data_IF_775414672742
#
_entry.id   IF_775414672742
#
_cell.length_a   1.000
_cell.length_b   1.000
_cell.length_c   1.000
_cell.angle_alpha   90.00
_cell.angle_beta   90.00
_cell.angle_gamma   90.00
#
_symmetry.space_group_name_H-M   'P 1'
#
loop_
_entity.id
_entity.type
_entity.pdbx_description
1 polymer ?
#
# COMPACT_ATOMS: atom_id res chain seq x y z
N UNK A 1 -14.98 -1.31 -16.86
CA UNK A 1 -15.37 -1.23 -15.56
C UNK A 1 -16.43 -0.39 -14.67
N UNK A 2 -16.60 -0.13 -13.22
CA UNK A 2 -17.88 0.25 -12.80
C UNK A 2 -17.37 1.62 -12.81
N UNK A 3 -17.94 2.53 -12.76
CA UNK A 3 -18.39 3.92 -12.57
C UNK A 3 -18.26 3.93 -10.89
N UNK A 4 -18.72 3.47 -10.53
CA UNK A 4 -18.29 3.72 -8.80
C UNK A 4 -16.89 3.33 -8.31
N UNK A 5 -16.62 1.93 -9.47
CA UNK A 5 -14.79 2.16 -9.19
C UNK A 5 -13.92 3.11 -9.43
N UNK A 6 -14.26 3.70 -10.92
CA UNK A 6 -13.70 4.80 -11.09
C UNK A 6 -13.48 6.06 -10.12
N UNK A 7 -14.70 6.39 -9.80
CA UNK A 7 -14.93 7.52 -8.74
C UNK A 7 -14.24 7.21 -7.59
N UNK A 8 -14.19 5.90 -7.19
CA UNK A 8 -13.40 5.59 -5.93
C UNK A 8 -11.72 5.99 -6.10
N UNK A 9 -11.52 5.24 -7.48
CA UNK A 9 -9.88 5.16 -7.91
C UNK A 9 -9.63 7.46 -7.91
N UNK A 10 -10.56 8.01 -8.18
CA UNK A 10 -10.41 9.33 -8.58
C UNK A 10 -10.23 10.22 -6.84
N UNK A 11 -10.96 9.89 -6.05
CA UNK A 11 -10.76 9.45 -4.71
C UNK A 11 -9.70 9.71 -4.10
N UNK A 12 -9.14 8.47 -4.55
CA UNK A 12 -8.09 7.91 -4.00
C UNK A 12 -6.57 9.00 -4.53
N UNK A 13 -6.35 8.75 -5.45
CA UNK A 13 -5.63 9.75 -6.17
C UNK A 13 -5.56 11.12 -5.81
N UNK A 14 -6.82 12.11 -5.57
CA UNK A 14 -7.07 12.71 -5.34
C UNK A 14 -6.88 14.14 -3.83
N UNK A 15 -7.57 13.09 -2.80
CA UNK A 15 -8.31 13.32 -1.68
C UNK A 15 -7.60 12.37 -0.58
N UNK A 16 -6.87 10.71 -0.67
CA UNK A 16 -6.36 10.72 0.30
C UNK A 16 -4.91 10.80 0.60
N UNK A 17 -4.07 10.17 -0.90
CA UNK A 17 -2.53 10.49 -1.46
C UNK A 17 -2.47 11.32 -1.54
N UNK A 18 -2.94 12.93 -1.61
CA UNK A 18 -2.64 13.97 -2.20
C UNK A 18 -2.98 15.17 -1.54
N UNK A 19 -2.62 16.12 -0.85
CA UNK A 19 -2.59 17.37 -0.32
C UNK A 19 -3.22 18.24 -1.25
N UNK A 20 -2.45 18.58 -2.32
CA UNK A 20 -2.64 19.18 -3.57
C UNK A 20 -2.13 18.66 -4.90
N UNK A 21 -0.89 17.91 -5.02
CA UNK A 21 -0.41 17.70 -6.10
C UNK A 21 -0.38 16.52 -7.18
N UNK A 22 -0.70 16.15 -8.49
CA UNK A 22 -1.15 14.69 -8.35
C UNK A 22 0.42 13.74 -8.81
N UNK A 23 0.65 13.31 -7.76
CA UNK A 23 1.98 12.07 -7.32
C UNK A 23 1.89 11.14 -8.44
N UNK A 24 2.99 11.31 -10.07
CA UNK A 24 2.78 10.51 -10.47
C UNK A 24 3.01 8.64 -10.19
N UNK A 25 3.68 8.88 -9.14
CA UNK A 25 4.18 7.53 -8.43
C UNK A 25 2.65 6.53 -8.16
N UNK A 26 1.75 7.41 -7.74
CA UNK A 26 0.55 6.03 -7.79
C UNK A 26 -0.32 5.78 -9.14
N UNK A 27 0.29 6.12 -10.52
CA UNK A 27 -0.43 5.94 -11.05
C UNK A 27 0.04 4.36 -11.90
N UNK A 28 1.21 4.38 -11.25
CA UNK A 28 2.18 2.94 -11.00
C UNK A 28 1.37 1.83 -10.40
N UNK A 29 1.24 2.23 -8.66
CA UNK A 29 0.34 2.06 -8.03
C UNK A 29 -0.87 1.09 -8.34
N UNK A 30 -1.93 2.21 -8.94
CA UNK A 30 -3.17 1.97 -9.80
C UNK A 30 -2.88 0.99 -10.66
N UNK A 31 -2.31 1.26 -11.65
CA UNK A 31 -2.00 0.04 -12.68
C UNK A 31 -1.64 -1.17 -12.41
N UNK A 32 -0.33 -1.55 -11.16
CA UNK A 32 -0.36 -2.97 -10.85
C UNK A 32 -1.88 -3.24 -10.06
N UNK A 33 -2.69 -2.66 -9.22
CA UNK A 33 -3.75 -2.91 -8.58
C UNK A 33 -4.84 -3.05 -9.89
N UNK A 34 -4.96 -2.56 -10.88
CA UNK A 34 -6.21 -2.86 -12.06
C UNK A 34 -5.35 -4.06 -12.22
N UNK A 35 -4.24 -4.13 -12.87
CA UNK A 35 -3.73 -5.57 -13.58
C UNK A 35 -3.85 -6.54 -12.92
N UNK A 36 -3.68 -6.84 -11.62
CA UNK A 36 -3.99 -8.12 -10.15
C UNK A 36 -5.83 -8.08 -10.76
N UNK A 37 -6.27 -7.18 -10.22
CA UNK A 37 -7.67 -7.32 -10.49
C UNK A 37 -8.50 -8.32 -11.66
N UNK A 38 -7.91 -7.67 -13.08
CA UNK A 38 -8.32 -8.40 -14.09
C UNK A 38 -7.74 -9.75 -14.02
N UNK A 39 -6.43 -9.93 -13.63
CA UNK A 39 -5.71 -11.00 -13.60
C UNK A 39 -6.35 -12.02 -12.37
N UNK A 40 -7.07 -11.53 -11.90
CA UNK A 40 -7.83 -12.53 -10.09
C UNK A 40 -9.36 -12.93 -10.60
N UNK A 41 -9.54 -12.50 -11.96
CA UNK A 41 -11.13 -13.07 -12.21
C UNK A 41 -11.34 -14.16 -12.06
N UNK A 42 -10.88 -15.12 -12.60
CA UNK A 42 -11.34 -16.65 -12.54
C UNK A 42 -10.92 -17.07 -11.17
N UNK A 43 -11.69 -16.71 -9.92
CA UNK A 43 -11.68 -17.20 -8.81
C UNK A 43 -10.65 -17.29 -8.28
N UNK A 44 -9.26 -16.69 -8.55
CA UNK A 44 -7.83 -16.04 -8.06
C UNK A 44 -7.97 -15.65 -6.55
N UNK A 45 -7.69 -16.28 -5.32
CA UNK A 45 -7.54 -15.54 -4.40
C UNK A 45 -6.05 -14.52 -3.89
N UNK A 46 -6.69 -13.16 -3.67
CA UNK A 46 -6.23 -12.26 -3.47
C UNK A 46 -5.90 -11.47 -2.13
N UNK A 47 -4.64 -11.34 -1.38
CA UNK A 47 -4.37 -11.33 -0.45
C UNK A 47 -3.78 -9.81 -0.82
N UNK A 48 -4.09 -9.12 0.21
CA UNK A 48 -3.34 -7.33 0.65
C UNK A 48 -2.81 -7.37 2.02
N UNK A 49 -1.40 -6.82 2.20
CA UNK A 49 -1.00 -6.65 3.34
C UNK A 49 -0.64 -4.93 3.23
N UNK A 50 -1.47 -4.62 4.54
CA UNK A 50 -1.39 -3.35 4.48
C UNK A 50 -1.39 -2.78 5.58
N UNK A 51 -1.53 -0.87 5.53
CA UNK A 51 -1.98 -0.61 7.35
C UNK A 51 -3.66 -0.21 7.31
N UNK A 52 -4.79 -0.64 7.38
CA UNK A 52 -5.83 -0.32 7.42
C UNK A 52 -6.35 0.40 8.87
N UNK A 53 -5.52 0.44 9.68
CA UNK A 53 -6.48 1.33 10.98
C UNK A 53 -5.72 2.84 10.77
N UNK A 54 -4.64 2.91 9.93
CA UNK A 54 -4.56 4.09 9.61
C UNK A 54 -6.45 4.72 8.75
N UNK A 55 -6.84 4.02 8.21
CA UNK A 55 -8.13 4.38 7.57
C UNK A 55 -9.10 4.04 8.25
N UNK A 56 -9.40 3.81 9.75
CA UNK A 56 -9.82 2.99 10.43
C UNK A 56 -10.65 1.76 10.35
N UNK A 57 -9.61 0.97 9.89
CA UNK A 57 -9.60 -0.56 9.49
C UNK A 57 -10.62 -1.20 8.17
N UNK A 58 -10.18 0.25 7.30
CA UNK A 58 -11.16 -0.15 6.11
C UNK A 58 -10.13 -0.83 5.09
N UNK A 59 -10.17 -1.52 4.54
CA UNK A 59 -9.52 -1.56 2.81
C UNK A 59 -9.81 -0.70 1.56
N UNK A 60 -8.83 -0.05 1.40
CA UNK A 60 -9.03 1.25 0.52
C UNK A 60 -8.71 0.81 -1.13
N UNK A 61 -8.69 -0.31 -0.71
CA UNK A 61 -8.28 -1.03 -2.38
C UNK A 61 -9.49 -2.76 -2.66
N UNK A 62 -10.19 -2.79 -1.73
CA UNK A 62 -10.93 -3.79 -1.36
C UNK A 62 -11.71 -3.37 -2.83
N UNK A 63 -12.63 -2.65 -3.40
CA UNK A 63 -13.40 -2.24 -4.10
C UNK A 63 -12.81 -2.87 -5.99
N UNK A 64 -11.62 -2.85 -5.70
CA UNK A 64 -11.10 -3.25 -6.96
C UNK A 64 -11.46 -4.98 -7.50
N UNK A 65 -11.19 -5.71 -6.16
CA UNK A 65 -11.72 -7.24 -6.11
C UNK A 65 -12.95 -7.62 -5.92
N UNK A 66 -13.44 -8.69 -6.63
CA UNK A 66 -14.06 -9.84 -5.86
C UNK A 66 -14.01 -10.33 -4.34
N UNK A 67 -14.75 -9.43 -3.49
CA UNK A 67 -14.61 -9.61 -2.39
C UNK A 67 -14.82 -11.19 -1.79
N UNK A 68 -15.99 -12.10 -2.26
CA UNK A 68 -15.54 -13.85 -2.11
C UNK A 68 -14.08 -14.49 -2.21
N UNK A 69 -12.97 -14.06 -3.27
CA UNK A 69 -11.60 -14.31 -2.96
C UNK A 69 -10.49 -13.33 -2.54
N UNK A 70 -10.63 -12.08 -1.97
CA UNK A 70 -10.27 -10.49 -1.76
C UNK A 70 -10.02 -10.93 0.26
N UNK A 71 -8.82 -11.24 0.83
CA UNK A 71 -8.48 -10.73 1.94
C UNK A 71 -7.96 -9.54 1.88
N UNK A 72 -8.02 -8.83 2.90
CA UNK A 72 -7.52 -7.81 3.42
C UNK A 72 -6.74 -8.09 5.13
N UNK A 73 -5.59 -7.59 4.88
CA UNK A 73 -4.85 -8.04 6.22
C UNK A 73 -4.22 -6.88 6.99
N UNK A 74 -4.35 -6.38 8.23
CA UNK A 74 -3.68 -5.20 8.71
C UNK A 74 -2.67 -5.64 9.19
N UNK A 75 -1.21 -5.37 8.75
CA UNK A 75 -0.24 -5.84 9.73
C UNK A 75 0.50 -4.82 10.40
N UNK A 76 -0.43 -4.58 10.98
CA UNK A 76 -0.20 -2.98 12.20
C UNK A 76 0.58 -3.65 13.59
N UNK A 77 1.23 -2.86 14.47
CA UNK A 77 1.60 -2.76 15.76
C UNK A 77 0.52 -2.10 16.79
N UNK A 78 0.33 -2.86 17.72
CA UNK A 78 -0.99 -1.90 18.85
C UNK A 78 -0.43 -0.79 18.82
N UNK A 79 0.59 -0.41 19.26
CA UNK A 79 1.44 1.61 19.58
C UNK A 79 0.54 2.38 18.43
N UNK A 80 0.29 1.69 16.84
CA UNK A 80 -0.25 2.40 15.99
C UNK A 80 -2.02 2.57 16.17
N UNK A 81 -2.76 1.54 16.39
CA UNK A 81 -3.88 1.63 16.91
C UNK A 81 -4.22 2.85 17.76
N UNK A 82 -3.33 2.97 18.70
CA UNK A 82 -3.72 4.14 19.48
C UNK A 82 -3.39 5.41 19.13
N UNK A 83 -2.72 5.92 18.07
CA UNK A 83 -2.24 7.10 17.52
C UNK A 83 -3.01 7.24 16.63
N UNK A 84 -4.39 6.56 15.94
CA UNK A 84 -4.94 7.25 15.12
C UNK A 84 -4.96 8.44 13.84
N UNK A 85 -4.25 8.20 13.14
CA UNK A 85 -3.19 9.11 12.42
C UNK A 85 -3.91 10.09 11.46
N UNK A 86 -5.38 9.37 10.64
CA UNK A 86 -5.74 9.72 10.57
C UNK A 86 -7.53 9.99 10.45
N UNK A 87 -7.26 11.68 10.54
CA UNK A 87 -9.04 12.21 10.44
C UNK A 87 -10.21 11.44 10.31
N UNK A 88 -10.50 11.70 11.29
CA UNK A 88 -12.57 11.20 11.92
C UNK A 88 -13.17 11.83 9.83
N UNK A 89 -12.46 13.13 9.89
CA UNK A 89 -13.30 14.30 9.08
C UNK A 89 -13.19 13.33 7.38
N UNK A 90 -12.36 12.82 7.23
CA UNK A 90 -11.77 11.96 6.15
C UNK A 90 -12.92 10.88 5.64
N UNK A 91 -12.93 10.08 6.87
CA UNK A 91 -13.56 9.21 6.80
C UNK A 91 -14.96 8.93 6.64
N UNK A 92 -15.75 10.40 7.10
CA UNK A 92 -17.57 10.42 7.32
C UNK A 92 -16.99 11.05 6.14
N UNK A 93 -16.59 11.12 5.02
CA UNK A 93 -16.87 11.51 3.66
C UNK A 93 -17.58 10.18 2.86
N UNK A 94 -18.91 10.06 2.81
CA UNK A 94 -19.62 9.60 2.20
C UNK A 94 -19.26 8.91 0.99
N UNK A 95 -18.30 9.02 0.12
CA UNK A 95 -18.10 9.29 -0.97
C UNK A 95 -16.84 7.89 -1.45
N UNK A 96 -16.39 7.39 -0.53
CA UNK A 96 -15.64 6.01 -0.31
C UNK A 96 -16.57 4.97 -0.22
N UNK A 97 -16.50 3.55 -0.84
CA UNK A 97 -16.52 2.60 -0.75
C UNK A 97 -15.85 2.33 0.15
N UNK A 98 -16.62 2.02 1.70
CA UNK A 98 -15.68 1.25 3.02
C UNK A 98 -16.16 0.09 2.71
N UNK A 99 -14.90 -0.78 2.57
CA UNK A 99 -14.39 -2.11 3.40
C UNK A 99 -13.79 -2.48 3.91
N UNK A 100 -14.50 -3.03 5.23
CA UNK A 100 -13.21 -3.56 6.11
C UNK A 100 -12.86 -4.48 6.41
N UNK A 101 -11.46 -4.41 6.55
CA UNK A 101 -10.42 -5.14 6.75
C UNK A 101 -10.98 -6.73 7.23
N UNK A 102 -10.74 -7.77 6.50
CA UNK A 102 -11.60 -8.40 7.30
C UNK A 102 -10.33 -9.23 8.85
N UNK A 103 -9.02 -9.03 8.80
CA UNK A 103 -8.03 -10.08 9.40
C UNK A 103 -7.23 -8.63 9.82
N UNK A 104 -6.49 -8.83 11.30
CA UNK A 104 -5.55 -8.18 12.01
C UNK A 104 -4.37 -8.67 12.47
N UNK A 105 -3.96 -9.11 11.74
CA UNK A 105 -2.57 -9.98 11.97
C UNK A 105 -0.90 -9.09 12.21
N UNK A 106 -0.33 -9.28 13.20
CA UNK A 106 1.16 -9.00 13.03
C UNK A 106 1.42 -9.57 12.12
N UNK A 107 2.32 -8.97 10.91
CA UNK A 107 3.32 -9.15 10.27
C UNK A 107 4.11 -10.83 10.12
N UNK A 108 4.35 -10.83 11.78
CA UNK A 108 5.34 -11.95 12.23
C UNK A 108 4.52 -13.31 12.16
N UNK A 109 2.99 -13.21 12.02
CA UNK A 109 2.37 -14.31 12.40
C UNK A 109 1.04 -14.10 11.56
N UNK A 110 1.15 -14.60 10.36
CA UNK A 110 -0.17 -14.22 9.65
C UNK A 110 -1.31 -15.84 9.69
N UNK A 111 -2.42 -15.89 9.60
CA UNK A 111 -2.83 -16.82 9.97
C UNK A 111 -3.47 -16.97 8.91
N UNK A 112 -2.81 -17.46 7.85
CA UNK A 112 -3.67 -18.07 6.69
C UNK A 112 -2.49 -19.27 6.41
N UNK A 113 -3.11 -20.34 5.58
CA UNK A 113 -2.48 -21.60 5.38
C UNK A 113 -1.58 -21.35 4.03
N UNK A 114 -0.87 -22.36 4.18
CA UNK A 114 0.24 -22.24 3.17
C UNK A 114 0.08 -22.90 2.04
N UNK A 115 0.02 -22.02 1.12
CA UNK A 115 0.07 -21.97 -0.31
C UNK A 115 -1.39 -21.86 -0.95
N UNK A 116 -1.94 -20.59 -0.21
CA UNK A 116 -3.32 -20.58 -0.08
C UNK A 116 -3.81 -18.81 -1.17
N UNK A 117 -2.26 -17.92 -1.74
CA UNK A 117 -2.91 -17.13 -2.60
C UNK A 117 -2.45 -17.22 -3.76
N UNK A 118 -3.32 -16.85 -4.68
CA UNK A 118 -2.39 -16.72 -5.88
C UNK A 118 -1.87 -15.19 -6.33
N UNK A 119 -2.33 -14.27 -5.46
CA UNK A 119 -1.85 -12.97 -5.71
C UNK A 119 -1.74 -12.17 -3.97
N UNK A 120 -0.50 -11.95 -3.72
CA UNK A 120 -0.06 -11.10 -2.74
C UNK A 120 0.27 -9.59 -3.20
N UNK A 121 -0.20 -8.62 -2.68
CA UNK A 121 -0.15 -7.29 -2.61
C UNK A 121 0.15 -6.54 -1.58
N UNK A 122 1.55 -5.67 -1.72
CA UNK A 122 1.99 -5.44 -0.34
C UNK A 122 1.96 -3.52 -0.35
N UNK A 123 1.23 -2.77 -0.72
CA UNK A 123 1.29 -1.12 -1.02
C UNK A 123 1.61 -0.70 0.01
N UNK A 124 2.95 0.36 0.56
CA UNK A 124 3.28 1.23 1.37
C UNK A 124 3.24 0.33 2.51
N UNK A 125 3.84 -0.52 2.54
CA UNK A 125 4.18 -1.18 3.89
C UNK A 125 5.50 -1.23 4.30
N UNK A 126 6.25 -1.72 3.54
CA UNK A 126 7.38 -2.60 3.48
C UNK A 126 8.25 -1.50 4.70
N UNK A 127 8.62 -0.21 4.63
CA UNK A 127 9.22 0.36 5.16
C UNK A 127 8.57 0.87 6.54
N UNK A 128 7.47 0.36 6.46
CA UNK A 128 7.18 0.13 8.23
C UNK A 128 6.96 -1.30 8.96
N UNK A 129 8.00 -1.88 8.30
CA UNK A 129 8.15 -3.01 8.92
C UNK A 129 9.88 -3.45 9.13
N UNK A 130 9.83 -3.59 10.38
CA UNK A 130 11.84 -3.47 11.35
C UNK A 130 12.64 -4.78 10.73
N UNK A 131 11.46 -6.00 10.40
CA UNK A 131 12.28 -6.69 10.10
C UNK A 131 11.36 -7.65 8.57
N UNK A 132 12.11 -6.73 7.37
CA UNK A 132 11.06 -7.58 6.37
C UNK A 132 11.22 -8.98 5.77
N UNK A 133 12.36 -9.81 6.55
CA UNK A 133 12.91 -10.76 6.03
C UNK A 133 11.31 -12.38 6.65
N UNK A 134 11.09 -11.19 8.12
CA UNK A 134 10.34 -11.98 8.33
C UNK A 134 8.51 -12.25 7.76
N UNK A 135 8.39 -10.76 7.51
CA UNK A 135 7.30 -10.58 6.24
C UNK A 135 7.95 -11.91 4.99
N UNK A 136 8.57 -11.53 4.50
CA UNK A 136 8.78 -12.27 3.52
C UNK A 136 8.91 -13.78 3.54
N UNK A 137 9.18 -14.57 4.36
CA UNK A 137 9.13 -15.87 4.94
C UNK A 137 7.43 -15.99 4.72
N UNK A 138 6.74 -15.15 5.36
CA UNK A 138 5.37 -14.92 5.76
C UNK A 138 4.53 -15.34 4.14
N UNK A 139 5.03 -14.45 3.27
CA UNK A 139 4.26 -13.97 1.81
C UNK A 139 4.83 -15.38 1.35
N UNK A 140 5.92 -15.97 1.04
CA UNK A 140 6.60 -17.21 0.44
C UNK A 140 5.46 -18.41 1.27
N UNK A 141 5.33 -18.21 2.45
CA UNK A 141 4.78 -19.23 2.85
C UNK A 141 3.09 -19.33 2.31
N UNK A 142 2.48 -18.52 2.24
CA UNK A 142 1.50 -18.45 2.19
C UNK A 142 0.52 -17.85 0.35
N UNK A 143 1.79 -17.62 -0.48
CA UNK A 143 1.84 -17.39 -1.89
C UNK A 143 1.83 -18.81 -2.37
N UNK A 144 1.18 -19.50 -3.86
CA UNK A 144 1.20 -20.90 -4.08
C UNK A 144 2.11 -20.97 -5.18
N UNK A 145 2.69 -21.76 -5.42
CA UNK A 145 3.60 -22.10 -6.66
C UNK A 145 2.68 -21.42 -7.73
N UNK A 146 3.61 -20.31 -8.47
CA UNK A 146 3.53 -19.57 -9.74
C UNK A 146 2.48 -18.80 -9.13
N UNK A 147 2.42 -18.11 -8.05
CA UNK A 147 2.00 -17.05 -7.20
C UNK A 147 2.59 -16.08 -7.46
N UNK A 148 1.76 -14.30 -7.60
CA UNK A 148 2.37 -13.47 -8.03
C UNK A 148 2.59 -12.85 -6.88
N UNK A 149 3.66 -11.60 -6.18
CA UNK A 149 3.59 -10.75 -5.85
C UNK A 149 3.91 -9.26 -6.50
N UNK A 150 3.03 -8.39 -5.83
CA UNK A 150 3.19 -6.98 -6.21
C UNK A 150 3.71 -6.31 -5.14
N UNK A 151 4.43 -5.55 -5.08
CA UNK A 151 4.77 -4.44 -3.83
C UNK A 151 5.38 -2.97 -4.77
N UNK A 152 4.34 -2.18 -3.58
CA UNK A 152 4.95 -0.59 -4.07
C UNK A 152 5.56 0.24 -2.55
N UNK A 153 6.54 0.63 -2.68
CA UNK A 153 7.32 1.14 -1.96
C UNK A 153 7.90 2.58 -2.25
N UNK A 154 7.90 3.59 -1.40
CA UNK A 154 8.30 5.09 -2.14
C UNK A 154 10.09 5.00 -1.54
N UNK A 155 10.64 5.20 -2.62
CA UNK A 155 12.52 5.49 -2.18
C UNK A 155 12.43 6.62 -1.85
N UNK A 156 12.04 7.91 -1.83
CA UNK A 156 11.85 8.90 -1.47
C UNK A 156 10.97 9.60 -0.42
N UNK A 157 10.88 9.50 0.52
CA UNK A 157 10.19 10.29 1.27
C UNK A 157 10.76 10.65 3.07
N UNK A 158 10.02 11.64 3.45
CA UNK A 158 10.62 12.52 4.60
C UNK A 158 10.26 11.32 5.67
N UNK A 159 10.76 11.28 6.97
CA UNK A 159 10.31 10.27 8.63
C UNK A 159 9.00 10.65 8.54
N UNK A 160 8.18 9.71 8.40
CA UNK A 160 6.92 9.91 9.30
C UNK A 160 6.40 8.54 9.93
N UNK A 161 5.18 8.71 10.53
CA UNK A 161 5.11 7.82 11.29
C UNK A 161 5.73 6.83 12.51
N UNK A 162 6.78 8.28 13.08
CA UNK A 162 7.28 7.80 13.98
C UNK A 162 6.91 6.79 15.15
N UNK A 163 7.57 5.70 16.23
CA UNK A 163 9.17 5.43 15.24
C UNK A 163 9.13 4.10 14.23
N UNK A 164 7.87 3.92 13.55
CA UNK A 164 7.76 2.73 12.28
C UNK A 164 7.90 3.25 11.57
N UNK A 165 8.97 3.34 11.18
CA UNK A 165 9.98 4.04 9.74
C UNK A 165 11.22 3.71 9.44
N UNK A 166 11.08 2.39 8.97
CA UNK A 166 12.48 1.75 9.45
C UNK A 166 13.90 1.37 8.05
N UNK A 167 12.91 2.18 6.90
CA UNK A 167 13.61 1.92 5.72
C UNK A 167 13.30 2.03 4.67
N UNK A 168 14.08 2.59 3.54
CA UNK A 168 13.79 2.98 2.14
C UNK A 168 14.72 2.00 1.39
N UNK A 169 13.37 1.43 0.05
CA UNK A 169 14.10 0.43 -0.47
C UNK A 169 14.42 1.17 -1.91
N UNK A 170 15.92 0.67 -2.53
CA UNK A 170 15.80 1.08 -4.28
C UNK A 170 15.51 0.19 -4.79
N UNK A 171 15.31 -0.01 -6.35
CA UNK A 171 14.32 -1.01 -7.03
C UNK A 171 15.34 -2.64 -7.21
N UNK A 172 16.53 -1.71 -6.76
CA UNK A 172 17.70 -3.32 -7.09
C UNK A 172 18.13 -3.67 -5.56
N UNK A 173 17.97 -3.31 -4.50
CA UNK A 173 17.89 -3.69 -3.26
C UNK A 173 16.88 -4.52 -2.90
N UNK A 174 15.92 -4.24 -3.58
CA UNK A 174 14.35 -4.66 -2.99
C UNK A 174 14.42 -6.04 -4.08
N UNK A 175 15.04 -5.94 -5.12
CA UNK A 175 15.00 -6.65 -6.03
C UNK A 175 15.84 -8.11 -5.66
N UNK A 176 17.41 -7.86 -5.15
CA UNK A 176 18.24 -8.35 -4.55
C UNK A 176 17.47 -9.25 -3.32
N UNK A 177 16.75 -8.27 -2.51
CA UNK A 177 16.15 -8.85 -1.27
C UNK A 177 15.14 -10.04 -1.92
N UNK A 178 14.07 -9.90 -2.71
CA UNK A 178 13.18 -11.00 -2.95
C UNK A 178 13.89 -12.17 -3.71
N UNK A 179 15.01 -11.77 -4.49
CA UNK A 179 15.91 -12.90 -5.22
C UNK A 179 16.38 -13.98 -4.06
N UNK A 180 16.56 -13.24 -2.81
CA UNK A 180 17.32 -14.22 -1.33
C UNK A 180 16.30 -15.44 -0.82
N UNK A 181 14.93 -14.89 -0.99
CA UNK A 181 13.83 -15.27 -0.86
C UNK A 181 13.14 -16.50 -1.34
N UNK A 182 14.17 -16.26 -2.75
CA UNK A 182 13.57 -17.45 -3.81
C UNK A 182 12.43 -16.78 -4.41
N UNK A 183 12.12 -15.54 -5.01
CA UNK A 183 10.91 -15.51 -5.61
C UNK A 183 11.94 -15.01 -6.89
N UNK A 184 11.65 -15.30 -8.32
CA UNK A 184 11.84 -15.67 -9.79
C UNK A 184 11.15 -14.57 -10.25
N UNK A 185 11.94 -14.22 -11.35
CA UNK A 185 11.67 -13.27 -12.48
C UNK A 185 10.78 -12.12 -11.91
N UNK A 186 11.54 -11.72 -11.43
CA UNK A 186 11.45 -10.44 -10.48
C UNK A 186 11.83 -9.36 -11.28
N UNK A 187 10.70 -8.15 -12.01
CA UNK A 187 10.83 -7.12 -12.45
C UNK A 187 10.12 -5.89 -11.78
N UNK A 188 10.81 -4.72 -12.19
CA UNK A 188 10.32 -3.53 -11.20
C UNK A 188 10.01 -1.98 -12.42
N UNK A 189 9.16 -1.72 -11.92
CA UNK A 189 8.90 -0.02 -12.40
C UNK A 189 9.16 0.86 -11.56
N UNK A 190 9.42 2.47 -11.97
CA UNK A 190 9.81 3.36 -11.05
C UNK A 190 9.01 4.44 -11.63
N UNK A 191 8.81 5.42 -10.61
CA UNK A 191 8.42 6.68 -11.67
C UNK A 191 9.26 7.76 -10.78
N UNK A 192 9.23 9.00 -11.62
CA UNK A 192 9.87 10.23 -11.02
C UNK A 192 11.57 10.27 -11.31
N UNK A 193 11.99 11.70 -11.48
CA UNK A 193 13.68 11.62 -11.74
C UNK A 193 13.59 13.01 -10.16
N UNK A 194 15.26 12.75 -10.29
CA UNK A 194 15.49 14.16 -9.51
C UNK A 194 14.23 15.47 -9.30
N UNK A 195 13.98 15.93 -10.29
CA UNK A 195 13.30 16.85 -10.43
C UNK A 195 11.61 16.45 -9.54
N UNK A 196 11.44 15.00 -9.73
CA UNK A 196 9.99 14.91 -8.97
C UNK A 196 10.35 14.49 -7.52
N UNK A 197 11.66 14.15 -6.91
CA UNK A 197 12.11 14.18 -5.66
C UNK A 197 11.94 16.04 -5.52
N UNK A 198 13.06 16.69 -5.54
CA UNK A 198 12.81 17.95 -5.60
C UNK A 198 11.23 18.34 -4.92
N UNK A 199 10.63 18.50 -6.13
CA UNK A 199 9.40 18.73 -6.43
C UNK A 199 8.33 18.60 -5.27
N UNK A 200 8.69 16.98 -4.58
CA UNK A 200 7.93 16.32 -3.61
C UNK A 200 8.45 17.09 -2.12
N UNK A 201 9.84 17.02 -1.62
CA UNK A 201 10.23 17.78 -1.15
C UNK A 201 10.32 19.17 -0.67
N UNK A 202 9.87 20.01 -1.63
CA UNK A 202 9.73 21.45 -1.84
C UNK A 202 8.26 21.36 -1.33
N UNK A 203 6.67 20.29 -1.79
CA UNK A 203 5.71 20.60 -1.66
C UNK A 203 5.35 20.28 0.22
N UNK A 204 6.24 19.32 0.16
CA UNK A 204 6.02 18.80 2.01
C UNK A 204 7.26 20.17 3.10
N UNK A 205 7.84 20.81 2.93
CA UNK A 205 8.57 21.97 3.07
C UNK A 205 7.48 22.79 3.21
N UNK A 206 6.74 23.04 2.04
CA UNK A 206 5.57 24.41 1.84
C UNK A 206 4.62 23.88 3.17
N UNK A 207 4.23 22.58 3.87
CA UNK A 207 3.32 22.84 4.67
C UNK A 207 3.39 22.59 6.20
N UNK A 208 5.13 23.75 6.07
CA UNK A 208 5.54 23.87 7.46
C UNK A 208 5.47 25.42 7.53
N UNK A 209 5.00 25.98 6.31
CA UNK A 209 4.61 27.49 5.81
C UNK A 209 3.67 27.70 6.93
N UNK A 210 3.58 29.23 7.60
CA UNK A 210 2.17 29.12 8.20
C UNK A 210 1.02 29.51 6.89
N UNK A 211 -0.23 29.09 7.30
CA UNK A 211 -1.24 29.18 6.06
C UNK A 211 -1.50 31.09 5.73
N UNK A 212 -0.67 31.86 6.32
CA UNK A 212 -1.33 33.43 5.99
C UNK A 212 -0.28 33.42 5.18
N UNK A 213 0.87 32.94 5.26
CA UNK A 213 2.09 33.01 4.52
C UNK A 213 2.17 32.18 3.17
N UNK A 214 1.16 31.63 2.98
CA UNK A 214 0.73 30.40 1.91
C UNK A 214 -0.12 30.79 0.46
N UNK A 215 -0.42 32.14 0.95
CA UNK A 215 -1.12 32.80 0.03
C UNK A 215 -0.66 34.08 -0.84
N UNK A 216 0.45 34.13 -1.05
CA UNK A 216 0.88 34.85 -2.28
C UNK A 216 1.69 34.67 -3.06
#
# INVERSE_FOLDING_TARGET
MDISIKKHEHILKNEIFFIKTKWPHFDILFKGIKKIAKLSKNNKKVVILERTNLYGGISLFAPFFNLKNFISIDCITEKLKKRGAYNKKFLSSNKLIKIRSEHQYHYKKIKLKKSSADFIIIPNLLHHIDDPSILFKQVKRILKPNGFIFIFEPLVRELHQIPEDYSRFTPFGLTSTLKKFGFKNVSFEYSGGPFTCILYYWDQALQFIPKNLRKK
#
